data_IF_449345828840
#
_entry.id   IF_449345828840
#
_cell.length_a   1.000
_cell.length_b   1.000
_cell.length_c   1.000
_cell.angle_alpha   90.00
_cell.angle_beta   90.00
_cell.angle_gamma   90.00
#
_symmetry.space_group_name_H-M   'P 1'
#
loop_
_entity.id
_entity.type
_entity.pdbx_description
1 polymer ?
#
# COMPACT_ATOMS: atom_id res chain seq x y z
N UNK A 1 7.67 0.68 -4.66
CA UNK A 1 6.62 1.59 -4.08
C UNK A 1 6.50 0.65 -2.66
N UNK A 2 6.87 1.20 -1.76
CA UNK A 2 5.64 1.15 -0.56
C UNK A 2 5.30 1.91 0.11
N UNK A 3 3.58 1.86 0.47
CA UNK A 3 3.03 3.18 0.94
C UNK A 3 3.44 2.76 2.52
N UNK A 4 3.53 4.26 3.19
CA UNK A 4 3.53 4.04 4.55
C UNK A 4 2.60 3.27 5.24
N UNK A 5 1.46 3.42 5.05
CA UNK A 5 0.26 2.80 5.34
C UNK A 5 1.18 1.42 5.51
N UNK A 6 1.73 0.76 4.55
CA UNK A 6 2.06 -0.85 4.25
C UNK A 6 3.17 -1.02 5.64
N UNK A 7 3.99 0.12 5.83
CA UNK A 7 4.59 0.06 7.33
C UNK A 7 3.82 -0.16 8.55
N UNK A 8 3.42 0.84 8.59
CA UNK A 8 2.26 0.85 9.55
C UNK A 8 1.65 -0.33 10.11
N UNK A 9 0.44 -1.11 9.05
CA UNK A 9 0.21 -2.50 9.22
C UNK A 9 1.05 -3.13 9.60
N UNK A 10 2.44 -3.48 8.77
CA UNK A 10 2.87 -4.38 9.26
C UNK A 10 3.48 -4.54 10.59
N UNK A 11 3.68 -2.98 11.05
CA UNK A 11 4.11 -2.85 12.52
C UNK A 11 2.84 -3.22 13.06
N UNK A 12 1.61 -3.15 13.25
CA UNK A 12 0.33 -3.34 14.00
C UNK A 12 -0.03 -5.14 14.10
N UNK A 13 0.45 -5.70 12.67
CA UNK A 13 0.44 -6.82 12.34
C UNK A 13 1.02 -7.79 13.69
N UNK A 14 2.60 -7.54 13.36
CA UNK A 14 3.72 -8.33 13.92
C UNK A 14 3.48 -7.76 15.42
N UNK A 15 3.11 -6.37 16.04
CA UNK A 15 2.87 -6.18 17.30
C UNK A 15 1.97 -6.97 18.04
N UNK A 16 0.83 -7.42 17.11
CA UNK A 16 -0.46 -8.04 17.74
C UNK A 16 0.18 -9.88 17.40
N UNK A 17 1.09 -10.23 16.68
CA UNK A 17 1.32 -11.62 16.43
C UNK A 17 2.53 -12.40 16.92
N UNK A 18 3.37 -11.62 17.98
CA UNK A 18 4.40 -11.28 19.13
C UNK A 18 5.69 -10.90 19.12
N UNK A 19 6.26 -10.35 20.25
CA UNK A 19 7.41 -9.36 20.93
C UNK A 19 8.47 -9.73 19.54
N UNK A 20 8.59 -10.38 18.85
CA UNK A 20 9.63 -10.57 17.82
C UNK A 20 9.75 -8.98 16.70
N UNK A 21 10.60 -8.60 16.62
CA UNK A 21 11.29 -6.87 16.28
C UNK A 21 10.67 -6.66 15.09
N UNK A 22 9.65 -6.03 14.78
CA UNK A 22 8.71 -5.33 13.65
C UNK A 22 9.58 -4.72 12.96
N UNK A 23 10.03 -3.88 13.70
CA UNK A 23 11.26 -2.61 13.24
C UNK A 23 11.93 -3.47 12.35
N UNK A 24 13.16 -4.69 12.76
CA UNK A 24 14.07 -5.28 12.23
C UNK A 24 13.95 -5.90 10.77
N UNK A 25 12.40 -6.36 10.71
CA UNK A 25 11.39 -6.60 9.46
C UNK A 25 11.38 -5.42 8.59
N UNK A 26 10.70 -4.14 9.14
CA UNK A 26 10.70 -2.66 8.44
C UNK A 26 12.26 -2.24 8.15
N UNK A 27 12.82 -2.46 8.92
CA UNK A 27 14.30 -1.75 8.12
C UNK A 27 14.76 -2.69 7.25
N UNK A 28 14.77 -3.93 7.07
CA UNK A 28 15.10 -5.29 6.21
C UNK A 28 14.55 -4.92 5.10
N UNK A 29 13.00 -4.08 5.06
CA UNK A 29 12.49 -4.53 3.68
C UNK A 29 12.63 -2.72 3.31
N UNK A 30 13.25 -1.89 3.82
CA UNK A 30 13.73 -0.66 3.57
C UNK A 30 14.90 -0.76 2.39
N UNK A 31 15.56 -1.90 3.32
CA UNK A 31 17.04 -2.21 2.41
C UNK A 31 17.55 -2.72 1.05
N UNK A 32 15.81 -2.93 0.52
CA UNK A 32 16.00 -3.75 -0.60
C UNK A 32 16.17 -2.62 -1.94
N UNK A 33 16.62 -2.87 -2.92
CA UNK A 33 16.93 -1.68 -3.96
C UNK A 33 16.00 -1.15 -4.54
N UNK A 34 15.52 -0.26 -4.65
CA UNK A 34 14.26 0.61 -5.74
C UNK A 34 12.62 0.52 -4.77
N UNK A 35 13.09 -0.13 -3.64
CA UNK A 35 11.76 -0.24 -2.64
C UNK A 35 11.95 1.54 -2.13
N UNK A 36 11.04 2.15 -2.47
CA UNK A 36 10.64 3.80 -1.58
C UNK A 36 9.57 3.37 -0.83
N UNK A 37 9.61 4.41 0.53
CA UNK A 37 8.33 4.54 1.06
C UNK A 37 7.45 5.49 0.53
N UNK A 38 6.72 5.47 0.55
CA UNK A 38 5.58 6.68 0.42
C UNK A 38 4.99 7.42 1.16
N UNK A 39 4.79 8.44 1.91
CA UNK A 39 4.37 9.34 3.02
C UNK A 39 3.41 9.41 2.55
N UNK A 40 2.33 9.50 4.14
CA UNK A 40 1.22 9.69 4.30
C UNK A 40 0.69 11.26 4.22
N UNK A 41 0.82 12.02 2.59
CA UNK A 41 0.38 13.25 2.55
C UNK A 41 -0.91 13.57 2.63
N UNK A 42 -1.53 14.89 2.79
CA UNK A 42 -2.73 15.55 2.73
C UNK A 42 -3.30 15.04 1.15
N UNK A 43 -2.59 15.01 0.03
CA UNK A 43 -3.09 14.46 -0.93
C UNK A 43 -3.39 13.27 -0.90
N UNK A 44 -2.60 12.36 -0.60
CA UNK A 44 -2.63 10.85 -0.42
C UNK A 44 -4.61 10.52 0.35
N UNK A 45 -4.54 11.68 1.12
CA UNK A 45 -5.59 11.65 2.39
C UNK A 45 -6.90 11.76 1.59
N UNK A 46 -6.66 12.70 0.71
CA UNK A 46 -8.03 13.46 0.21
C UNK A 46 -8.51 12.47 -0.76
N UNK A 47 -7.21 11.86 -1.90
CA UNK A 47 -7.65 11.25 -2.72
C UNK A 47 -8.27 9.74 -2.74
N UNK A 48 -7.76 8.99 -0.88
CA UNK A 48 -7.97 8.15 -0.41
C UNK A 48 -9.64 8.20 -0.33
N UNK A 49 -9.98 9.47 0.40
CA UNK A 49 -11.25 9.80 0.26
C UNK A 49 -12.46 9.46 -0.73
N UNK A 50 -12.17 10.17 -1.79
CA UNK A 50 -12.71 10.28 -3.21
C UNK A 50 -12.47 9.01 -3.28
N UNK A 51 -11.40 7.87 -3.69
CA UNK A 51 -11.73 6.69 -4.01
C UNK A 51 -12.31 5.56 -3.61
N UNK A 52 -12.29 5.88 -1.99
CA UNK A 52 -13.05 5.22 -1.36
C UNK A 52 -14.28 5.22 -1.41
N UNK A 53 -14.91 6.04 -1.54
CA UNK A 53 -16.60 6.51 -1.81
C UNK A 53 -16.74 6.17 -3.33
N UNK A 54 -16.02 6.15 -4.19
CA UNK A 54 -16.35 5.70 -5.33
C UNK A 54 -16.04 4.38 -5.64
N UNK A 55 -15.27 3.99 -5.32
CA UNK A 55 -14.94 2.29 -5.46
C UNK A 55 -15.10 1.28 -4.11
N UNK A 56 -16.07 1.90 -3.14
CA UNK A 56 -16.05 0.99 -2.29
C UNK A 56 -15.32 0.11 -1.51
N UNK A 57 -13.68 1.30 -1.03
CA UNK A 57 -12.86 0.43 -0.48
C UNK A 57 -12.80 0.49 0.67
N UNK A 58 -12.08 -0.44 1.48
CA UNK A 58 -11.74 -0.51 2.77
C UNK A 58 -11.25 1.16 2.98
N UNK A 59 -11.39 1.58 4.09
CA UNK A 59 -10.11 2.88 4.28
C UNK A 59 -8.80 2.62 4.44
N UNK A 60 -8.86 1.50 4.76
CA UNK A 60 -6.89 0.98 4.69
C UNK A 60 -6.70 0.97 2.47
N UNK A 61 -7.44 0.47 2.11
CA UNK A 61 -7.06 0.15 0.97
C UNK A 61 -7.11 1.01 -0.17
N UNK A 62 -8.20 2.21 0.23
CA UNK A 62 -8.28 3.29 -0.54
C UNK A 62 -7.07 4.12 -0.58
N UNK A 63 -6.27 4.35 0.93
CA UNK A 63 -4.65 4.64 0.98
C UNK A 63 -4.07 4.04 -0.13
N UNK A 64 -4.21 3.06 -0.31
CA UNK A 64 -2.94 2.33 -1.01
C UNK A 64 -3.56 2.43 -2.05
N UNK A 65 -4.46 2.48 -2.45
CA UNK A 65 -4.78 2.95 -4.05
C UNK A 65 -4.51 3.96 -4.58
N UNK A 66 -4.62 4.86 -3.45
CA UNK A 66 -4.51 6.54 -3.84
C UNK A 66 -2.48 6.78 -3.95
N UNK A 67 -2.28 6.14 -3.11
CA UNK A 67 -0.84 6.18 -3.53
C UNK A 67 -0.13 6.04 -4.43
N UNK A 68 -0.49 4.70 -5.30
CA UNK A 68 -0.44 3.91 -6.52
C UNK A 68 -1.07 4.82 -7.40
N UNK A 69 -1.95 5.80 -7.26
CA UNK A 69 -2.41 6.72 -8.25
C UNK A 69 -1.78 8.12 -8.54
N UNK A 70 -1.48 8.80 -7.07
CA UNK A 70 -0.36 9.64 -7.44
C UNK A 70 1.21 9.48 -7.51
N UNK A 71 1.49 8.77 -7.79
CA UNK A 71 2.60 8.12 -8.30
C UNK A 71 2.83 7.25 -9.75
N UNK A 72 3.14 5.86 -9.99
CA UNK A 72 3.10 5.46 -11.40
C UNK A 72 1.35 4.40 -12.03
N UNK A 73 0.45 4.95 -10.99
CA UNK A 73 -0.56 4.07 -11.02
C UNK A 73 -0.40 2.57 -11.16
N UNK A 74 0.43 1.74 -10.65
CA UNK A 74 0.89 0.56 -10.88
C UNK A 74 1.06 0.21 -9.13
N UNK A 75 0.17 -1.05 -8.63
CA UNK A 75 -0.11 -1.84 -7.46
C UNK A 75 0.14 -3.27 -7.43
N UNK A 76 0.63 -4.34 -6.54
CA UNK A 76 0.81 -5.93 -7.03
C UNK A 76 0.03 -5.76 -5.50
N UNK A 77 -1.61 -6.22 -5.54
CA UNK A 77 -2.58 -6.70 -4.74
C UNK A 77 -2.67 -7.89 -4.55
N UNK A 78 -2.71 -8.03 -3.44
CA UNK A 78 -3.36 -9.40 -3.21
C UNK A 78 -4.96 -9.59 -2.89
N UNK A 79 -6.01 -8.52 -3.20
CA UNK A 79 -7.11 -8.74 -3.13
C UNK A 79 -7.60 -8.09 -4.63
N UNK A 80 -8.47 -8.66 -5.78
CA UNK A 80 -8.71 -8.52 -6.72
C UNK A 80 -9.58 -6.87 -6.86
N UNK A 81 -9.97 -6.97 -5.60
CA UNK A 81 -10.84 -5.15 -5.57
C UNK A 81 -9.98 -3.57 -5.57
N UNK A 82 -9.12 -3.83 -6.11
CA UNK A 82 -8.51 -3.11 -6.54
C UNK A 82 -8.29 -2.54 -8.53
N UNK A 83 -8.88 -3.95 -9.04
CA UNK A 83 -8.93 -4.16 -10.45
C UNK A 83 -10.12 -3.11 -10.89
N UNK A 84 -11.15 -2.97 -9.82
CA UNK A 84 -12.17 -1.79 -10.21
C UNK A 84 -11.86 -0.62 -10.38
N UNK A 85 -10.86 0.20 -9.91
CA UNK A 85 -10.47 1.36 -9.81
C UNK A 85 -9.44 1.89 -10.97
N UNK A 86 -10.23 2.40 -11.70
CA UNK A 86 -9.60 3.43 -12.86
C UNK A 86 -8.53 4.14 -12.58
N UNK A 87 -7.52 3.57 -13.51
CA UNK A 87 -5.83 4.66 -13.29
C UNK A 87 -5.37 3.71 -12.46
N UNK A 88 -5.59 2.98 -12.03
CA UNK A 88 -4.53 1.78 -11.49
C UNK A 88 -4.72 0.49 -12.13
N UNK A 89 -3.23 -0.05 -12.16
CA UNK A 89 -2.89 -1.36 -13.20
C UNK A 89 -2.38 -2.34 -11.87
N UNK A 90 -3.20 -3.20 -11.69
CA UNK A 90 -3.05 -4.02 -10.48
C UNK A 90 -2.18 -5.63 -11.48
N UNK A 91 -0.87 -5.61 -10.84
CA UNK A 91 -0.03 -6.71 -11.34
C UNK A 91 -0.14 -8.54 -10.48
N UNK A 92 -0.11 -8.72 -11.24
CA UNK A 92 -0.14 -10.11 -10.41
C UNK A 92 1.81 -10.77 -10.32
N UNK A 93 1.90 -10.76 -8.64
CA UNK A 93 4.02 -11.06 -8.66
C UNK A 93 3.79 -12.18 -9.87
N UNK A 94 3.19 -13.19 -10.09
CA UNK A 94 3.48 -14.22 -10.87
C UNK A 94 3.79 -14.00 -12.23
N UNK A 95 3.48 -12.93 -12.62
CA UNK A 95 3.26 -12.33 -13.85
C UNK A 95 4.55 -11.36 -14.45
N UNK A 96 5.74 -11.76 -13.20
CA UNK A 96 6.69 -10.72 -13.26
C UNK A 96 8.01 -11.40 -12.96
N UNK A 97 8.21 -13.15 -13.44
CA UNK A 97 8.90 -14.37 -12.82
C UNK A 97 9.00 -14.99 -14.44
#
# INVERSE_FOLDING_TARGET
MVSSRMLLFLHLLFSSMSSSSSREDIESFMRICNIHEVPLSHEVLTRASLTRSKYDLSYFDSLHAASALLHNGVIIPIDKGYRKVVGLRALDPRELV
#
